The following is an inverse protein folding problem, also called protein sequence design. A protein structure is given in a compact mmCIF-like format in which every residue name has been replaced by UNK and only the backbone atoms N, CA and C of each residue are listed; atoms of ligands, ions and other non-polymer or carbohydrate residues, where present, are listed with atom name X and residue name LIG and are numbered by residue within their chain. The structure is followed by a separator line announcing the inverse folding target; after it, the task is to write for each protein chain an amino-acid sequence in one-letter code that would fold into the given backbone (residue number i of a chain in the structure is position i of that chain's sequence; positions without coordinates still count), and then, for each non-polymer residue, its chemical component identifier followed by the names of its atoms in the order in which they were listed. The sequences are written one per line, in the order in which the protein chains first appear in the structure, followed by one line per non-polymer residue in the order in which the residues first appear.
data_IF_862282267044
#
_entry.id   IF_862282267044
#
_cell.length_a   1.000
_cell.length_b   1.000
_cell.length_c   1.000
_cell.angle_alpha   90.00
_cell.angle_beta   90.00
_cell.angle_gamma   90.00
#
_symmetry.space_group_name_H-M   'P 1'
#
loop_
_entity.id
_entity.type
_entity.pdbx_description
1 polymer ?
#
# COMPACT_ATOMS: atom_id res chain seq x y z
N UNK A 1 -0.63 -14.70 -26.33
CA UNK A 1 -0.99 -15.79 -25.17
C UNK A 1 0.57 -16.71 -24.71
N UNK A 2 1.45 -16.18 -23.82
CA UNK A 2 2.14 -16.77 -23.18
C UNK A 2 1.59 -17.27 -21.86
N UNK A 3 1.33 -18.03 -21.35
CA UNK A 3 1.26 -19.01 -20.47
C UNK A 3 2.47 -19.60 -20.30
N UNK A 4 3.22 -19.42 -19.44
CA UNK A 4 4.27 -19.78 -18.52
C UNK A 4 4.50 -20.95 -17.78
N UNK A 5 5.11 -22.13 -18.17
CA UNK A 5 5.29 -23.38 -17.55
C UNK A 5 6.12 -22.54 -16.62
N UNK A 6 5.23 -22.85 -15.20
CA UNK A 6 6.15 -23.95 -14.18
C UNK A 6 6.88 -24.55 -14.08
N UNK A 7 7.96 -24.38 -13.95
CA UNK A 7 9.18 -25.69 -13.52
C UNK A 7 9.25 -25.82 -12.55
N UNK A 8 8.52 -26.47 -11.90
CA UNK A 8 9.11 -27.15 -10.54
C UNK A 8 10.29 -27.79 -10.28
N UNK A 9 11.03 -28.13 -9.04
CA UNK A 9 12.69 -28.09 -9.51
C UNK A 9 13.00 -29.73 -8.94
N UNK A 10 13.90 -29.92 -9.80
CA UNK A 10 14.81 -31.58 -9.95
C UNK A 10 15.47 -31.97 -8.89
N UNK A 11 14.21 -32.39 -7.97
CA UNK A 11 15.11 -33.23 -7.41
C UNK A 11 14.20 -34.56 -6.05
N UNK A 12 13.20 -34.68 -7.29
CA UNK A 12 11.98 -36.17 -6.93
C UNK A 12 12.41 -36.66 -8.44
N UNK A 13 13.61 -36.67 -9.29
CA UNK A 13 13.64 -38.40 -9.92
C UNK A 13 15.24 -38.26 -9.48
N UNK A 14 15.55 -39.86 -8.22
CA UNK A 14 16.03 -40.36 -8.11
C UNK A 14 15.54 -41.71 -8.16
N UNK A 15 15.39 -42.62 -8.94
CA UNK A 15 15.13 -44.36 -9.08
C UNK A 15 14.48 -44.76 -9.77
N UNK A 16 14.11 -45.37 -10.60
CA UNK A 16 14.08 -46.58 -11.40
C UNK A 16 12.78 -47.33 -11.16
N UNK A 17 11.98 -47.44 -12.32
CA UNK A 17 10.79 -48.23 -11.98
C UNK A 17 10.71 -49.73 -12.16
N UNK A 18 11.39 -50.59 -11.40
CA UNK A 18 11.29 -52.25 -11.25
C UNK A 18 11.34 -52.36 -10.06
N UNK A 19 11.07 -52.09 -9.08
CA UNK A 19 10.87 -52.33 -8.27
C UNK A 19 9.20 -52.64 -7.13
N UNK A 20 8.06 -51.95 -8.03
CA UNK A 20 6.93 -52.14 -7.80
C UNK A 20 6.39 -53.44 -8.03
N UNK A 21 7.11 -54.33 -8.74
CA UNK A 21 6.85 -55.60 -9.11
C UNK A 21 6.42 -56.84 -8.06
N UNK A 22 7.50 -57.18 -7.62
CA UNK A 22 8.05 -57.51 -5.97
C UNK A 22 7.36 -57.42 -4.77
N UNK A 23 6.51 -56.21 -4.50
CA UNK A 23 5.95 -56.08 -3.55
C UNK A 23 4.00 -56.85 -3.39
N UNK A 24 3.77 -57.24 -4.67
CA UNK A 24 2.26 -57.80 -5.10
C UNK A 24 2.24 -59.01 -4.63
N UNK A 25 3.42 -59.91 -4.47
CA UNK A 25 3.12 -61.16 -4.02
C UNK A 25 3.83 -62.19 -2.85
N UNK A 26 3.55 -60.94 -1.40
CA UNK A 26 2.98 -61.44 0.01
C UNK A 26 1.66 -60.49 0.19
N UNK A 27 0.34 -60.72 -0.90
CA UNK A 27 -0.75 -61.15 -0.48
C UNK A 27 -1.00 -62.52 0.31
N UNK A 28 -0.68 -62.29 2.02
CA UNK A 28 -0.96 -62.96 2.88
C UNK A 28 -1.96 -62.59 3.75
N UNK A 29 -2.45 -61.94 4.44
CA UNK A 29 -3.20 -61.36 5.38
C UNK A 29 -4.48 -60.50 5.20
N UNK A 30 -5.46 -60.75 4.63
CA UNK A 30 -6.36 -59.71 4.45
C UNK A 30 -7.29 -59.02 6.23
N UNK A 31 -7.00 -59.76 7.05
CA UNK A 31 -7.12 -58.80 8.21
C UNK A 31 -6.16 -57.60 8.97
N UNK A 32 -4.85 -57.59 8.36
CA UNK A 32 -4.34 -56.64 9.03
C UNK A 32 -3.87 -55.06 8.29
N UNK A 33 -4.04 -55.08 6.73
CA UNK A 33 -4.82 -54.12 5.98
C UNK A 33 -5.43 -52.98 6.21
N UNK A 34 -6.48 -53.29 6.99
CA UNK A 34 -7.82 -52.65 7.55
C UNK A 34 -7.28 -51.85 9.08
N UNK A 35 -6.68 -52.69 9.45
CA UNK A 35 -6.01 -51.55 10.97
C UNK A 35 -5.32 -50.61 10.41
N UNK A 36 -4.06 -50.94 9.31
CA UNK A 36 -2.91 -50.02 8.70
C UNK A 36 -4.06 -48.88 8.01
N UNK A 37 -4.86 -49.25 7.50
CA UNK A 37 -5.56 -48.20 6.60
C UNK A 37 -6.41 -47.16 7.83
N UNK A 38 -7.00 -47.95 8.60
CA UNK A 38 -8.03 -47.01 9.83
C UNK A 38 -7.23 -46.24 10.82
N UNK A 39 -5.33 -46.77 10.98
CA UNK A 39 -4.03 -46.31 11.90
C UNK A 39 -4.03 -45.00 11.00
N UNK A 40 -3.57 -44.97 10.00
CA UNK A 40 -3.35 -43.92 8.34
C UNK A 40 -4.66 -42.87 8.63
N UNK A 41 -5.88 -42.90 8.81
CA UNK A 41 -6.51 -42.43 8.36
C UNK A 41 -6.56 -41.57 9.92
N UNK A 42 -6.74 -41.95 10.86
CA UNK A 42 -7.07 -41.20 12.30
C UNK A 42 -5.45 -40.43 12.49
N UNK A 43 -4.43 -40.79 11.89
CA UNK A 43 -3.50 -40.00 11.69
C UNK A 43 -3.36 -38.67 11.15
N UNK A 44 -3.98 -39.03 9.67
CA UNK A 44 -4.51 -37.54 8.72
C UNK A 44 -5.24 -36.98 9.21
N UNK A 45 -6.52 -37.47 10.04
CA UNK A 45 -7.32 -36.69 10.89
C UNK A 45 -6.88 -36.13 11.50
N UNK A 46 -6.26 -36.47 12.39
CA UNK A 46 -5.58 -35.81 14.04
C UNK A 46 -4.72 -34.65 13.57
N UNK A 47 -3.72 -34.72 12.27
CA UNK A 47 -2.60 -33.56 11.85
C UNK A 47 -3.90 -32.39 11.04
N UNK A 48 -4.69 -32.96 10.42
CA UNK A 48 -5.91 -32.38 10.11
C UNK A 48 -6.15 -31.08 10.73
N UNK A 49 -6.81 -32.12 11.95
CA UNK A 49 -7.87 -31.09 12.83
C UNK A 49 -6.50 -30.08 13.62
N UNK A 50 -4.99 -30.54 13.88
CA UNK A 50 -4.26 -29.69 14.70
C UNK A 50 -3.54 -28.97 13.55
N UNK A 51 -3.79 -28.65 12.63
CA UNK A 51 -3.39 -28.19 11.54
C UNK A 51 -4.28 -27.15 11.54
N UNK A 52 -5.67 -27.24 11.61
CA UNK A 52 -7.05 -26.67 11.37
C UNK A 52 -7.23 -25.82 12.44
N UNK A 53 -6.82 -26.35 14.12
CA UNK A 53 -7.03 -25.36 15.02
C UNK A 53 -5.60 -24.73 15.37
N UNK A 54 -4.77 -24.86 14.87
CA UNK A 54 -3.54 -24.22 15.16
C UNK A 54 -3.44 -23.04 13.87
N UNK A 55 -3.73 -23.01 12.70
CA UNK A 55 -4.39 -22.13 11.62
C UNK A 55 -5.47 -20.96 12.34
N UNK A 56 -6.35 -21.72 12.56
CA UNK A 56 -7.68 -20.83 13.37
C UNK A 56 -7.06 -19.99 14.51
N UNK A 57 -6.42 -20.86 15.18
CA UNK A 57 -5.93 -20.13 16.58
C UNK A 57 -5.01 -18.77 16.00
N UNK A 58 -3.84 -19.03 14.57
CA UNK A 58 -2.99 -17.96 15.01
C UNK A 58 -3.78 -17.01 13.77
N UNK A 59 -4.61 -17.25 13.01
CA UNK A 59 -5.27 -16.38 11.99
C UNK A 59 -6.37 -15.85 13.30
N UNK A 60 -7.17 -16.42 14.25
CA UNK A 60 -7.90 -15.69 14.91
C UNK A 60 -6.97 -14.76 16.10
N UNK A 61 -6.45 -15.24 16.53
CA UNK A 61 -5.30 -14.33 17.06
C UNK A 61 -4.48 -13.65 17.03
N UNK A 62 -4.21 -13.10 15.83
CA UNK A 62 -3.05 -12.75 15.07
C UNK A 62 -4.82 -11.36 14.17
N UNK A 63 -5.54 -11.64 13.94
CA UNK A 63 -6.44 -10.77 13.51
C UNK A 63 -6.89 -9.75 14.96
N UNK A 64 -7.44 -10.52 16.03
CA UNK A 64 -7.78 -10.05 17.67
C UNK A 64 -6.52 -8.78 17.72
N UNK A 65 -5.84 -9.54 17.85
CA UNK A 65 -4.04 -8.76 18.57
C UNK A 65 -3.76 -7.16 16.89
N UNK A 66 -4.00 -7.34 16.15
CA UNK A 66 -4.64 -6.64 15.06
C UNK A 66 -5.81 -5.31 15.13
N UNK A 67 -6.73 -5.99 15.80
CA UNK A 67 -7.93 -5.41 15.77
C UNK A 67 -7.42 -4.31 17.40
N UNK A 68 -7.15 -4.75 18.04
CA UNK A 68 -7.19 -4.32 19.38
C UNK A 68 -5.57 -3.33 19.29
N UNK A 69 -5.08 -3.25 18.54
CA UNK A 69 -3.68 -2.46 18.67
C UNK A 69 -4.26 -1.17 17.77
N UNK A 70 -5.44 -0.76 17.31
CA UNK A 70 -5.99 0.27 16.39
C UNK A 70 -5.73 1.79 16.45
N UNK A 71 -5.58 2.06 17.73
CA UNK A 71 -6.15 3.54 18.16
C UNK A 71 -4.97 4.06 18.85
N UNK A 72 -4.05 4.59 18.42
CA UNK A 72 -2.72 5.15 19.42
C UNK A 72 -3.18 6.53 20.30
N UNK A 73 -4.16 6.95 19.86
CA UNK A 73 -5.24 8.49 19.86
C UNK A 73 -6.22 8.15 20.83
N UNK A 74 -6.09 6.79 20.83
CA UNK A 74 -7.75 6.35 21.95
C UNK A 74 -7.31 6.20 23.31
N UNK A 75 -5.71 5.31 23.29
CA UNK A 75 -5.14 5.02 24.57
C UNK A 75 -4.76 6.39 25.06
N UNK A 76 -3.60 7.73 24.27
CA UNK A 76 -3.32 8.77 25.00
C UNK A 76 -4.92 9.29 25.58
N UNK A 77 -6.00 9.40 24.65
CA UNK A 77 -6.98 10.28 25.54
C UNK A 77 -7.74 9.21 26.54
N UNK A 78 -7.89 8.50 26.90
CA UNK A 78 -8.08 7.54 28.45
C UNK A 78 -7.01 8.12 29.32
N UNK A 79 -5.08 8.10 28.89
CA UNK A 79 -4.45 8.71 29.51
C UNK A 79 -5.01 9.92 30.16
N UNK A 80 -5.62 11.13 29.34
CA UNK A 80 -5.55 12.50 29.59
C UNK A 80 -6.80 12.32 30.86
N UNK A 81 -7.80 11.63 29.84
CA UNK A 81 -8.81 11.83 31.04
C UNK A 81 -8.76 11.64 32.66
N UNK A 82 -8.09 9.90 32.71
CA UNK A 82 -7.87 9.69 33.77
C UNK A 82 -6.74 10.55 34.92
N UNK A 83 -5.64 10.99 34.41
CA UNK A 83 -4.72 12.09 34.85
C UNK A 83 -5.53 13.09 35.40
N UNK A 84 -6.91 13.53 34.17
CA UNK A 84 -7.62 14.93 34.84
C UNK A 84 -8.57 14.80 35.72
N UNK A 85 -9.16 13.77 35.94
CA UNK A 85 -9.95 13.38 36.87
C UNK A 85 -9.27 13.05 38.07
N UNK A 86 -7.93 12.56 38.58
CA UNK A 86 -7.19 12.30 39.19
C UNK A 86 -6.93 13.76 39.98
N UNK A 87 -6.46 14.78 39.21
CA UNK A 87 -5.84 16.11 39.60
C UNK A 87 -7.01 16.89 39.64
N UNK A 88 -8.52 16.49 39.70
CA UNK A 88 -9.66 17.30 39.77
C UNK A 88 -10.37 17.18 41.52
N UNK A 89 -9.72 15.80 41.29
CA UNK A 89 -10.13 15.02 42.86
C UNK A 89 -9.73 15.19 44.05
N UNK A 90 -7.79 15.20 43.55
CA UNK A 90 -6.97 15.92 44.82
C UNK A 90 -7.24 17.09 44.85
N UNK A 91 -7.58 18.14 44.67
CA UNK A 91 -8.28 19.13 44.56
C UNK A 91 -9.48 19.67 45.51
N UNK A 92 -10.38 18.59 45.29
CA UNK A 92 -11.64 18.95 45.94
C UNK A 92 -11.55 18.16 47.35
N UNK A 93 -10.26 17.20 47.89
CA UNK A 93 -10.63 16.33 48.95
C UNK A 93 -11.45 15.55 49.08
N UNK A 94 -11.70 14.19 48.73
CA UNK A 94 -12.79 13.28 48.80
C UNK A 94 -14.35 13.50 48.58
N UNK A 95 -14.67 15.10 48.42
CA UNK A 95 -15.97 14.90 47.67
C UNK A 95 -15.79 14.39 46.45
N UNK A 96 -16.99 13.57 46.28
CA UNK A 96 -16.97 12.98 44.79
C UNK A 96 -17.29 13.84 43.49
N UNK A 97 -16.18 13.99 42.81
CA UNK A 97 -16.29 14.74 41.31
C UNK A 97 -17.53 14.55 40.71
N UNK A 98 -17.90 12.93 40.67
CA UNK A 98 -19.45 12.78 40.66
C UNK A 98 -20.76 12.95 41.75
N UNK A 99 -20.49 13.76 42.46
CA UNK A 99 -20.92 14.07 43.90
C UNK A 99 -22.53 14.09 44.05
N UNK A 100 -23.22 13.67 43.31
CA UNK A 100 -24.45 12.95 44.03
C UNK A 100 -24.59 11.64 43.35
N UNK A 101 -24.02 10.86 43.27
CA UNK A 101 -23.82 9.49 43.10
C UNK A 101 -25.03 8.82 44.05
N UNK A 102 -25.17 9.38 45.03
CA UNK A 102 -26.36 8.88 45.89
C UNK A 102 -27.91 9.24 45.61
N UNK A 103 -27.78 9.65 44.25
CA UNK A 103 -29.42 11.02 43.66
C UNK A 103 -29.28 10.32 41.99
N UNK A 104 -28.77 8.80 41.44
CA UNK A 104 -28.85 8.24 40.27
C UNK A 104 -30.23 7.99 40.65
N UNK A 105 -31.59 9.13 40.39
CA UNK A 105 -32.80 8.82 39.72
C UNK A 105 -32.65 8.40 38.74
N UNK A 106 -33.16 6.92 38.44
CA UNK A 106 -33.34 5.95 37.00
C UNK A 106 -33.13 7.30 35.90
N UNK A 107 -33.16 7.84 34.51
CA UNK A 107 -32.56 8.74 33.81
C UNK A 107 -34.77 9.25 33.56
N UNK A 108 -34.77 9.80 34.02
CA UNK A 108 -35.53 10.95 34.27
C UNK A 108 -35.17 11.39 32.83
N UNK A 109 -35.67 11.78 31.67
CA UNK A 109 -35.31 12.33 30.39
C UNK A 109 -34.36 13.16 30.20
N UNK A 110 -33.25 13.65 30.56
CA UNK A 110 -32.43 14.13 30.57
C UNK A 110 -32.26 15.13 29.03
N UNK A 111 -33.28 15.44 28.98
CA UNK A 111 -32.87 16.68 27.61
C UNK A 111 -31.64 17.40 27.70
N UNK A 112 -31.17 17.33 26.50
CA UNK A 112 -29.61 18.41 26.36
C UNK A 112 -30.26 19.93 26.32
N UNK A 113 -31.08 19.71 26.47
CA UNK A 113 -31.95 21.59 26.72
C UNK A 113 -32.87 21.15 27.63
N UNK A 114 -32.24 21.04 29.15
CA UNK A 114 -33.38 21.58 30.28
C UNK A 114 -33.67 22.93 30.51
N UNK A 115 -34.65 23.19 30.87
CA UNK A 115 -35.17 23.85 31.31
C UNK A 115 -35.96 24.06 32.82
N UNK A 116 -34.87 24.72 33.56
CA UNK A 116 -33.60 25.64 33.65
C UNK A 116 -32.69 25.02 32.62
N UNK A 117 -31.45 25.73 32.03
CA UNK A 117 -30.80 25.22 31.83
C UNK A 117 -29.19 25.12 32.90
N UNK A 118 -28.56 23.69 33.44
CA UNK A 118 -28.24 23.51 34.73
C UNK A 118 -26.42 22.80 33.86
N UNK A 119 -25.50 23.39 34.25
CA UNK A 119 -25.04 23.26 33.21
C UNK A 119 -23.37 22.08 34.84
N UNK A 120 -23.07 21.47 34.10
CA UNK A 120 -22.07 20.71 35.46
C UNK A 120 -20.66 21.66 35.80
N UNK A 121 -21.07 22.18 37.45
CA UNK A 121 -19.74 23.26 37.77
C UNK A 121 -18.38 22.74 37.66
N UNK A 122 -18.06 21.71 38.02
CA UNK A 122 -16.24 21.77 37.45
C UNK A 122 -16.26 21.13 35.94
N UNK A 123 -17.10 21.16 35.13
CA UNK A 123 -17.07 21.16 33.51
C UNK A 123 -15.44 21.91 33.20
N UNK A 124 -15.95 23.59 33.78
CA UNK A 124 -14.88 24.50 33.16
C UNK A 124 -13.02 24.22 34.32
N UNK A 125 -13.06 23.92 35.05
CA UNK A 125 -12.23 23.38 36.01
C UNK A 125 -11.81 21.79 35.00
N UNK A 126 -12.56 21.12 34.78
CA UNK A 126 -12.00 19.86 33.96
C UNK A 126 -11.18 20.34 32.68
N UNK A 127 -12.31 20.94 31.88
CA UNK A 127 -11.59 21.60 31.05
C UNK A 127 -9.87 22.51 30.39
N UNK A 128 -9.74 23.11 31.73
CA UNK A 128 -8.84 23.55 31.69
C UNK A 128 -7.55 22.60 32.44
N UNK A 129 -7.83 21.65 33.15
CA UNK A 129 -6.64 20.94 33.50
C UNK A 129 -6.37 20.33 32.25
N UNK A 130 -7.38 19.45 31.30
CA UNK A 130 -7.28 19.10 29.71
C UNK A 130 -6.51 20.17 29.14
N UNK A 131 -6.37 21.30 29.31
CA UNK A 131 -5.76 22.59 28.17
C UNK A 131 -3.76 22.21 28.91
N UNK A 132 -3.63 21.91 30.43
CA UNK A 132 -2.26 22.21 30.85
C UNK A 132 -1.98 20.49 30.94
N UNK A 133 -2.48 20.16 30.55
CA UNK A 133 -2.10 18.36 30.60
C UNK A 133 -1.30 17.93 29.52
N UNK A 134 0.22 18.10 29.54
CA UNK A 134 1.13 17.75 29.34
C UNK A 134 1.77 16.42 29.52
N UNK A 135 1.96 15.08 28.44
CA UNK A 135 2.83 13.74 28.63
C UNK A 135 3.38 13.73 27.04
N UNK A 136 4.38 12.71 26.85
CA UNK A 136 4.36 11.69 25.87
C UNK A 136 3.60 10.60 25.90
N UNK A 137 3.05 10.59 25.03
CA UNK A 137 2.04 9.24 24.71
C UNK A 137 2.58 8.05 23.44
N UNK A 138 2.01 6.98 23.04
CA UNK A 138 1.90 6.83 21.86
C UNK A 138 1.63 7.15 20.74
N UNK A 139 1.21 8.67 20.70
CA UNK A 139 0.51 9.31 19.43
C UNK A 139 1.98 10.20 19.54
N UNK A 140 2.83 10.16 20.52
CA UNK A 140 4.07 11.40 20.40
C UNK A 140 3.75 12.08 21.75
N UNK A 141 4.68 13.34 21.82
CA UNK A 141 4.33 14.60 22.35
C UNK A 141 2.93 15.16 22.69
N UNK A 142 2.24 14.98 23.33
CA UNK A 142 0.87 15.77 23.74
C UNK A 142 0.32 16.93 24.57
N UNK A 143 0.07 17.87 24.15
CA UNK A 143 0.42 19.09 24.31
C UNK A 143 -0.90 20.03 23.81
N UNK A 144 -1.74 20.73 24.39
CA UNK A 144 -3.09 21.49 23.64
C UNK A 144 -2.63 23.03 24.13
N UNK A 145 -3.62 23.51 23.15
CA UNK A 145 -3.49 25.14 23.01
C UNK A 145 -4.36 26.12 23.87
N UNK A 146 -4.81 27.08 23.92
CA UNK A 146 -5.93 27.76 24.75
C UNK A 146 -7.74 27.07 24.15
N UNK A 147 -7.73 27.16 23.14
CA UNK A 147 -8.53 26.49 22.33
C UNK A 147 -8.83 24.93 22.33
N UNK A 148 -7.96 24.28 22.58
CA UNK A 148 -8.25 22.61 22.66
C UNK A 148 -7.76 21.88 21.66
N UNK A 149 -7.13 22.57 21.05
CA UNK A 149 -5.88 21.78 19.88
C UNK A 149 -4.68 21.54 20.14
N UNK A 150 -4.24 20.54 19.58
CA UNK A 150 -2.99 19.95 19.89
C UNK A 150 -1.91 20.57 18.69
N UNK A 151 -0.50 20.81 20.19
CA UNK A 151 0.76 21.53 19.39
C UNK A 151 1.50 20.85 19.75
N UNK A 152 2.87 21.00 18.84
CA UNK A 152 4.35 20.53 19.59
C UNK A 152 3.59 18.88 18.89
N UNK A 153 3.07 18.54 18.27
CA UNK A 153 3.39 17.01 17.87
C UNK A 153 4.05 17.03 16.34
N UNK A 154 4.94 16.02 16.20
CA UNK A 154 5.36 15.78 15.24
C UNK A 154 4.62 14.28 14.40
N UNK A 155 5.04 14.98 13.05
CA UNK A 155 4.36 13.86 11.80
C UNK A 155 5.19 13.34 10.76
N UNK A 156 5.79 11.96 10.85
CA UNK A 156 6.09 11.44 9.97
C UNK A 156 5.68 11.34 8.55
N UNK A 157 6.90 11.77 7.41
CA UNK A 157 6.30 12.18 6.43
C UNK A 157 6.96 10.95 5.45
N UNK A 158 5.65 10.43 4.93
CA UNK A 158 6.34 9.11 3.98
C UNK A 158 6.00 9.22 2.21
N UNK A 159 7.40 8.43 2.24
CA UNK A 159 7.06 8.36 0.46
C UNK A 159 7.06 7.16 0.25
N UNK A 160 6.04 6.93 -0.39
CA UNK A 160 5.62 5.21 -1.10
C UNK A 160 6.29 5.23 -2.94
N UNK A 161 7.35 4.30 -2.61
CA UNK A 161 7.77 3.94 -3.74
C UNK A 161 7.57 2.50 -4.32
N UNK A 162 7.23 2.10 -5.61
CA UNK A 162 7.14 0.92 -6.15
C UNK A 162 8.36 -0.22 -5.56
N UNK A 163 9.40 0.20 -5.65
CA UNK A 163 10.57 -0.67 -5.71
C UNK A 163 11.50 -0.30 -3.85
N UNK A 164 10.67 0.67 -3.39
CA UNK A 164 11.45 0.48 -1.91
C UNK A 164 10.38 0.42 -0.94
N UNK A 165 9.17 0.37 -1.25
CA UNK A 165 7.78 0.66 -0.51
C UNK A 165 7.73 1.69 0.53
N UNK A 166 6.99 1.71 1.72
CA UNK A 166 6.96 3.10 2.53
C UNK A 166 8.30 3.63 3.19
N UNK A 167 8.95 4.58 2.38
CA UNK A 167 10.33 5.17 2.89
C UNK A 167 9.67 6.40 3.69
N UNK A 168 10.54 6.72 5.21
CA UNK A 168 10.38 8.16 5.51
C UNK A 168 11.02 8.66 5.50
N UNK A 169 10.80 9.74 4.65
CA UNK A 169 11.40 10.78 4.27
C UNK A 169 11.83 11.91 4.93
N UNK A 170 11.01 12.21 6.07
CA UNK A 170 11.60 13.28 7.27
C UNK A 170 10.56 13.47 8.22
N UNK A 171 10.45 14.48 8.96
CA UNK A 171 9.34 14.75 9.84
C UNK A 171 9.07 16.27 9.84
N UNK A 172 7.67 16.25 10.01
CA UNK A 172 7.20 17.59 10.45
C UNK A 172 7.01 18.14 11.65
N UNK A 173 6.84 19.26 11.68
CA UNK A 173 6.41 19.66 13.33
C UNK A 173 6.68 21.31 13.20
N UNK A 174 5.60 21.72 13.49
CA UNK A 174 4.56 23.07 14.08
C UNK A 174 5.38 23.75 12.59
N UNK A 175 4.74 23.60 11.37
CA UNK A 175 5.02 24.06 10.13
C UNK A 175 6.27 24.15 9.33
N UNK A 176 7.10 23.57 9.88
CA UNK A 176 8.79 23.29 9.22
C UNK A 176 8.98 21.72 9.42
N UNK A 177 9.37 21.81 7.48
CA UNK A 177 9.71 20.06 7.21
C UNK A 177 11.15 20.06 7.71
N UNK A 178 11.41 19.14 8.32
CA UNK A 178 12.64 18.79 8.67
C UNK A 178 13.01 17.42 8.22
N UNK A 179 13.92 17.19 6.87
CA UNK A 179 13.98 16.31 6.03
C UNK A 179 14.98 15.77 6.83
N UNK A 180 14.83 14.19 7.02
CA UNK A 180 15.86 13.33 7.41
C UNK A 180 16.88 13.26 6.65
N UNK A 181 17.88 13.22 7.37
CA UNK A 181 19.38 13.41 6.16
C UNK A 181 19.37 12.60 5.10
N UNK A 182 20.44 12.38 4.23
CA UNK A 182 20.49 12.09 3.39
C UNK A 182 20.62 10.24 3.68
N UNK A 183 19.69 9.20 3.64
CA UNK A 183 20.23 8.02 4.03
C UNK A 183 21.16 7.34 2.61
N UNK A 184 22.10 7.24 2.67
CA UNK A 184 22.95 6.26 2.14
C UNK A 184 22.44 5.39 1.33
N UNK A 185 21.09 5.28 0.89
CA UNK A 185 20.88 4.20 0.09
C UNK A 185 21.31 4.45 -1.10
N UNK A 186 22.28 3.59 -1.74
CA UNK A 186 23.14 3.98 -2.70
C UNK A 186 22.09 4.57 -4.07
N UNK A 187 22.71 5.13 -4.56
CA UNK A 187 21.72 6.55 -5.23
C UNK A 187 21.25 5.22 -6.67
N UNK A 188 20.08 4.70 -6.96
CA UNK A 188 19.82 4.08 -7.66
C UNK A 188 19.97 4.78 -9.65
N UNK A 189 20.14 5.85 -9.20
CA UNK A 189 21.04 6.68 -10.41
C UNK A 189 22.10 5.45 -11.42
N UNK A 190 22.57 4.99 -10.37
CA UNK A 190 23.81 4.02 -10.88
C UNK A 190 23.32 2.34 -11.29
N UNK A 191 22.34 1.86 -11.08
CA UNK A 191 21.65 0.69 -11.42
C UNK A 191 20.71 0.88 -13.44
N UNK A 192 21.50 0.06 -13.84
CA UNK A 192 21.19 -0.05 -15.27
C UNK A 192 19.55 0.40 -15.56
N UNK A 193 18.88 0.63 -17.04
CA UNK A 193 18.18 0.46 -17.40
C UNK A 193 17.20 -0.69 -16.96
N UNK A 194 16.28 -0.65 -15.92
CA UNK A 194 15.69 -1.76 -15.51
C UNK A 194 14.33 -2.13 -16.26
N UNK A 195 14.68 -2.88 -17.48
CA UNK A 195 13.40 -3.01 -18.37
C UNK A 195 11.77 -2.81 -18.34
N UNK A 196 12.31 -0.73 -18.42
CA UNK A 196 11.08 -0.09 -18.31
C UNK A 196 10.57 0.17 -19.28
N UNK A 197 10.00 -0.29 -19.96
CA UNK A 197 9.02 -0.32 -21.35
C UNK A 197 8.83 1.07 -21.59
N UNK A 198 9.12 1.77 -22.35
CA UNK A 198 9.12 3.44 -22.91
C UNK A 198 7.76 3.29 -23.60
N UNK A 199 7.06 4.51 -23.01
CA UNK A 199 6.16 4.77 -24.50
C UNK A 199 6.58 5.61 -25.67
N UNK A 200 6.94 5.24 -26.49
CA UNK A 200 7.10 6.02 -27.68
C UNK A 200 5.56 7.05 -28.37
N UNK A 201 5.41 8.05 -28.32
CA UNK A 201 4.21 8.60 -28.55
C UNK A 201 4.71 9.40 -30.35
N UNK A 202 4.26 9.59 -31.34
CA UNK A 202 4.07 9.87 -32.74
C UNK A 202 2.58 10.28 -33.00
N UNK A 203 2.47 10.87 -34.09
CA UNK A 203 1.39 11.15 -35.00
C UNK A 203 1.63 10.05 -35.99
N UNK A 204 -0.25 9.93 -37.15
CA UNK A 204 0.20 8.90 -37.96
C UNK A 204 0.36 9.90 -39.81
N UNK A 205 1.41 9.84 -39.49
CA UNK A 205 1.92 10.91 -40.72
C UNK A 205 2.76 9.78 -42.03
N UNK A 206 2.63 9.73 -43.21
CA UNK A 206 3.25 8.94 -44.09
C UNK A 206 4.23 10.05 -44.47
N UNK A 207 6.17 9.73 -44.64
CA UNK A 207 6.25 8.27 -44.59
C UNK A 207 7.10 7.68 -43.24
N UNK A 208 6.74 8.36 -42.32
CA UNK A 208 6.79 8.79 -40.69
C UNK A 208 6.77 8.00 -39.99
N UNK A 209 5.62 7.43 -39.60
CA UNK A 209 4.93 6.43 -38.98
C UNK A 209 3.58 6.25 -39.34
N UNK A 210 3.54 5.31 -39.70
CA UNK A 210 1.98 4.33 -40.32
C UNK A 210 1.61 2.98 -39.66
N UNK A 211 0.36 3.16 -39.81
CA UNK A 211 0.01 1.52 -39.21
C UNK A 211 0.28 0.68 -40.31
N UNK A 212 0.40 -0.51 -40.06
CA UNK A 212 1.19 -1.75 -41.76
C UNK A 212 -0.27 -1.90 -41.31
N UNK A 213 -0.92 -2.36 -42.79
CA UNK A 213 -1.82 -2.51 -43.59
C UNK A 213 -2.00 -4.05 -43.62
N UNK A 214 -0.57 -4.61 -44.37
CA UNK A 214 -0.21 -5.73 -44.23
C UNK A 214 0.97 -6.81 -43.08
N UNK A 215 0.33 -8.15 -43.56
CA UNK A 215 1.22 -8.96 -42.99
C UNK A 215 2.81 -8.74 -44.03
N UNK A 216 3.88 -8.04 -43.48
CA UNK A 216 4.91 -7.71 -44.36
C UNK A 216 6.13 -9.02 -44.16
N UNK A 217 6.77 -9.40 -44.77
CA UNK A 217 7.79 -10.93 -43.69
C UNK A 217 7.01 -12.03 -43.34
N UNK A 218 6.20 -12.23 -43.16
CA UNK A 218 5.25 -13.12 -42.52
C UNK A 218 5.69 -12.98 -41.03
N UNK A 219 5.68 -11.34 -40.49
CA UNK A 219 5.23 -10.68 -39.18
C UNK A 219 3.95 -10.40 -38.72
N UNK A 220 3.38 -10.92 -37.85
CA UNK A 220 2.47 -11.13 -37.18
C UNK A 220 2.02 -9.30 -36.74
N UNK A 221 1.19 -8.96 -37.34
CA UNK A 221 0.83 -7.39 -36.71
C UNK A 221 0.63 -7.06 -35.04
N UNK A 222 1.26 -7.62 -34.53
CA UNK A 222 1.44 -6.99 -32.86
C UNK A 222 2.14 -6.23 -32.13
N UNK A 223 2.15 -5.48 -31.47
CA UNK A 223 2.76 -4.80 -30.65
C UNK A 223 3.20 -4.12 -31.53
N UNK A 224 4.56 -3.44 -31.46
CA UNK A 224 5.40 -2.77 -32.29
C UNK A 224 5.26 -2.98 -33.89
N UNK A 225 5.30 -3.92 -34.02
CA UNK A 225 5.29 -5.04 -35.60
C UNK A 225 4.03 -4.49 -36.42
N UNK A 226 2.78 -3.42 -35.60
CA UNK A 226 1.98 -2.87 -36.18
C UNK A 226 2.29 -1.43 -36.99
N UNK A 227 3.54 -0.99 -36.26
CA UNK A 227 3.32 0.75 -37.17
C UNK A 227 4.72 0.41 -38.08
N UNK A 228 5.06 0.82 -38.94
CA UNK A 228 5.61 1.08 -40.11
C UNK A 228 6.20 2.23 -40.62
N UNK A 229 7.40 2.96 -41.14
CA UNK A 229 8.07 4.32 -41.37
C UNK A 229 9.54 4.43 -40.56
N UNK A 230 9.97 5.83 -40.93
CA UNK A 230 10.83 6.33 -40.62
C UNK A 230 11.44 6.13 -38.80
N UNK A 231 10.40 6.46 -38.43
CA UNK A 231 10.03 6.70 -36.79
C UNK A 231 10.21 5.54 -36.19
N UNK A 232 9.46 4.34 -37.29
CA UNK A 232 9.44 2.76 -36.56
C UNK A 232 11.00 2.33 -36.42
N UNK A 233 11.42 2.75 -37.44
CA UNK A 233 13.11 2.10 -37.91
C UNK A 233 13.29 2.97 -36.51
N UNK A 234 13.95 4.09 -36.62
CA UNK A 234 14.55 5.07 -35.38
C UNK A 234 14.64 4.67 -34.28
N UNK A 235 12.98 4.18 -33.81
CA UNK A 235 12.84 3.48 -32.16
C UNK A 235 13.47 2.57 -32.32
N UNK A 236 13.44 1.67 -33.27
CA UNK A 236 13.92 0.31 -32.72
C UNK A 236 15.41 0.43 -33.12
N UNK A 237 16.30 1.27 -33.86
CA UNK A 237 17.43 1.36 -33.54
C UNK A 237 18.50 2.03 -32.40
N UNK A 238 17.25 3.10 -31.73
CA UNK A 238 17.67 3.56 -30.58
C UNK A 238 17.48 2.82 -29.47
N UNK A 239 16.32 1.66 -29.63
CA UNK A 239 16.29 0.84 -28.30
C UNK A 239 17.34 -0.50 -28.29
N UNK A 240 17.76 -0.83 -29.50
CA UNK A 240 19.07 -1.66 -29.63
C UNK A 240 20.25 -0.90 -29.41
N UNK A 241 20.49 0.62 -29.46
CA UNK A 241 21.71 0.93 -28.96
C UNK A 241 21.72 1.02 -27.22
N UNK A 242 20.36 1.84 -27.11
CA UNK A 242 20.13 2.00 -25.46
C UNK A 242 19.58 0.60 -24.46
N UNK A 243 19.49 -0.23 -25.13
CA UNK A 243 18.66 -1.91 -24.57
C UNK A 243 17.92 -1.25 -23.64
N UNK A 244 16.98 -0.75 -24.39
CA UNK A 244 14.89 -0.62 -23.29
C UNK A 244 14.05 -1.10 -24.33
N UNK A 245 13.20 -1.53 -23.80
CA UNK A 245 11.64 -2.09 -24.60
C UNK A 245 11.43 -0.87 -24.73
N UNK A 246 9.84 -0.79 -25.64
CA UNK A 246 9.30 -0.24 -25.97
C UNK A 246 8.06 -0.75 -26.58
N UNK A 247 6.84 0.77 -26.22
CA UNK A 247 5.67 0.65 -27.23
C UNK A 247 4.94 1.70 -28.08
N UNK A 248 4.59 1.81 -29.27
CA UNK A 248 4.69 2.85 -29.65
C UNK A 248 2.85 3.15 -29.93
N UNK A 249 2.32 4.44 -29.26
CA UNK A 249 0.93 4.82 -29.59
C UNK A 249 1.08 6.19 -30.44
N UNK A 250 -0.01 6.41 -31.03
CA UNK A 250 -0.83 7.37 -31.79
C UNK A 250 -1.03 8.49 -30.62
N UNK A 251 -0.38 9.86 -30.61
CA UNK A 251 -0.86 10.68 -29.99
C UNK A 251 -2.42 10.88 -29.74
N UNK A 252 -3.17 11.63 -28.43
CA UNK A 252 -4.85 11.18 -28.46
C UNK A 252 -5.11 11.90 -29.66
N UNK A 253 -4.97 13.47 -29.78
CA UNK A 253 -5.85 14.10 -30.58
C UNK A 253 -4.88 14.50 -31.67
N UNK A 254 -4.10 13.80 -32.32
CA UNK A 254 -3.68 14.18 -33.44
C UNK A 254 -2.79 15.68 -34.07
N UNK A 255 -2.58 16.15 -32.60
CA UNK A 255 -1.84 17.22 -32.52
C UNK A 255 -0.48 17.35 -32.50
N UNK A 256 0.12 17.98 -33.36
CA UNK A 256 2.03 18.42 -32.33
C UNK A 256 2.12 18.89 -31.22
N UNK A 257 1.40 19.93 -31.36
CA UNK A 257 1.36 20.67 -29.57
C UNK A 257 1.37 22.02 -29.93
N UNK A 258 0.13 22.73 -29.55
CA UNK A 258 -0.50 24.11 -29.03
C UNK A 258 -0.52 24.78 -27.87
N UNK A 259 -0.47 25.37 -27.95
CA UNK A 259 -0.27 26.51 -26.61
C UNK A 259 -1.70 26.61 -26.57
N UNK A 260 -2.59 26.42 -25.76
CA UNK A 260 -3.82 26.47 -25.39
C UNK A 260 -3.91 28.01 -24.38
N UNK A 261 -5.55 29.27 -24.43
CA UNK A 261 -5.20 29.83 -24.36
C UNK A 261 -5.23 29.93 -22.54
N UNK A 262 -5.20 28.75 -22.08
CA UNK A 262 -5.09 28.27 -20.40
C UNK A 262 -3.82 27.73 -20.22
N UNK A 263 -3.01 28.49 -20.90
CA UNK A 263 -1.75 27.97 -20.46
C UNK A 263 -0.64 26.40 -21.06
N UNK A 264 -1.85 25.75 -20.63
CA UNK A 264 -1.55 24.01 -21.32
C UNK A 264 -1.25 24.06 -22.53
N UNK A 265 -0.42 22.94 -23.07
CA UNK A 265 -0.19 22.48 -24.30
C UNK A 265 -0.49 21.17 -24.65
N UNK A 266 -1.39 21.42 -25.79
CA UNK A 266 -2.28 20.20 -26.28
C UNK A 266 -1.26 19.26 -27.34
N UNK A 267 -1.38 18.23 -27.67
CA UNK A 267 -0.28 17.40 -28.56
C UNK A 267 0.23 16.80 -28.13
N UNK A 268 1.27 16.14 -28.61
CA UNK A 268 3.01 15.75 -28.37
C UNK A 268 3.82 15.87 -27.17
N UNK A 269 3.55 17.42 -27.12
CA UNK A 269 4.16 18.11 -26.71
C UNK A 269 3.40 18.43 -24.78
N UNK A 270 1.81 18.30 -25.42
CA UNK A 270 1.07 18.13 -23.73
C UNK A 270 1.20 16.63 -23.02
N UNK A 271 1.28 16.02 -23.90
CA UNK A 271 1.38 14.40 -23.32
C UNK A 271 2.98 14.30 -22.54
N UNK A 272 4.17 14.92 -22.89
CA UNK A 272 4.97 15.32 -22.49
C UNK A 272 5.03 15.79 -21.14
N UNK A 273 4.61 17.04 -20.70
CA UNK A 273 4.48 18.44 -20.02
C UNK A 273 3.83 17.64 -19.10
N UNK A 274 2.31 16.95 -19.42
CA UNK A 274 1.57 16.12 -18.40
C UNK A 274 2.06 15.09 -17.88
N UNK A 275 3.28 14.18 -18.38
CA UNK A 275 4.02 13.27 -17.88
C UNK A 275 5.20 13.59 -17.16
N UNK A 276 5.56 15.04 -17.13
CA UNK A 276 6.66 15.54 -16.90
C UNK A 276 6.39 16.05 -14.87
N UNK A 277 4.91 16.56 -15.37
CA UNK A 277 4.09 17.05 -13.90
C UNK A 277 3.80 16.03 -13.58
N UNK A 278 3.13 14.76 -13.83
CA UNK A 278 2.53 13.72 -12.99
C UNK A 278 3.60 13.18 -12.15
N UNK A 279 3.55 12.62 -11.00
CA UNK A 279 4.86 12.38 -9.89
C UNK A 279 4.78 11.00 -10.18
N UNK A 280 4.25 10.33 -11.61
CA UNK A 280 4.87 8.92 -11.68
C UNK A 280 5.91 9.03 -13.36
N UNK A 281 6.87 8.79 -12.50
CA UNK A 281 8.16 8.96 -12.99
C UNK A 281 8.67 7.89 -13.76
N UNK A 282 7.51 6.57 -13.64
CA UNK A 282 7.85 5.48 -14.40
C UNK A 282 7.54 5.01 -15.73
N UNK A 283 7.05 5.65 -16.17
CA UNK A 283 6.75 5.25 -17.45
C UNK A 283 7.45 6.87 -18.80
N UNK A 284 8.39 6.78 -18.55
CA UNK A 284 9.48 7.83 -19.64
C UNK A 284 8.99 7.77 -20.78
N UNK A 285 8.49 8.83 -21.30
CA UNK A 285 7.94 8.80 -22.92
C UNK A 285 8.29 9.71 -24.05
N UNK A 286 8.78 8.77 -24.95
CA UNK A 286 10.25 9.66 -26.28
C UNK A 286 8.65 10.22 -26.72
N UNK A 287 8.77 11.23 -27.62
CA UNK A 287 8.37 11.56 -28.79
C UNK A 287 9.88 11.38 -30.29
N UNK A 288 8.85 11.00 -30.84
CA UNK A 288 10.01 10.72 -32.35
C UNK A 288 8.76 11.30 -33.88
N UNK A 289 8.76 12.93 -34.02
CA UNK A 289 8.15 13.56 -35.06
C UNK A 289 9.40 13.47 -36.37
N UNK A 290 8.87 14.40 -37.63
CA UNK A 290 9.67 14.81 -38.35
C UNK A 290 10.51 16.08 -37.84
N UNK A 291 12.11 16.37 -37.79
CA UNK A 291 12.56 17.32 -37.37
C UNK A 291 12.27 18.62 -38.44
N UNK A 292 11.69 18.81 -39.15
CA UNK A 292 11.24 20.12 -39.44
C UNK A 292 10.79 21.14 -39.00
#
# INVERSE_FOLDING_TARGET
MLRTTLMLPNWILGDTPDQLCDFQQKSGNHKDSNNVLEVVVVVVVVVVVVVVVVVVVVVVVGMMVLLVSYDYIAEDTVRVLVSSLEEIQKRQGSSSVFGSVNGWRPPQDKSCHPSPAWKWHQGRSLARIFQNTTFTGRSGFVKFNSSGQRIGFEVDVQEVTMYRGINMIGTYEESEFKKRGEELVPDKASRAIDNRTRIVTSINEEPYLMRAEEVTDGIPLIGRFRFIGYCADLAELVSRNVDYDYHIRFVKDSEYGKKTSDGTWTGMIGELIKHASSLSHDAQKIVLNNLT
#
